data_IF_282201942078
#
_entry.id   IF_282201942078
#
_cell.length_a   1.000
_cell.length_b   1.000
_cell.length_c   1.000
_cell.angle_alpha   90.00
_cell.angle_beta   90.00
_cell.angle_gamma   90.00
#
_symmetry.space_group_name_H-M   'P 1'
#
loop_
_entity.id
_entity.type
_entity.pdbx_description
1 polymer ?
#
# COMPACT_ATOMS: atom_id res chain seq x y z
N UNK A 1 54.61 -31.64 75.72
CA UNK A 1 53.58 -32.42 74.70
C UNK A 1 52.53 -32.20 73.86
N UNK A 2 52.58 -31.91 72.50
CA UNK A 2 51.65 -31.42 71.77
C UNK A 2 50.45 -31.66 71.90
N UNK A 3 49.59 -31.00 71.11
CA UNK A 3 47.98 -31.84 70.74
C UNK A 3 47.35 -30.18 70.14
N UNK A 4 47.49 -29.28 69.09
CA UNK A 4 46.66 -29.07 68.23
C UNK A 4 45.49 -29.38 67.55
N UNK A 5 44.35 -29.56 67.38
CA UNK A 5 43.28 -29.53 66.33
C UNK A 5 41.77 -28.62 66.18
N UNK A 6 42.30 -27.29 66.52
CA UNK A 6 41.60 -26.99 64.48
C UNK A 6 40.23 -27.20 64.40
N UNK A 7 39.51 -25.92 65.17
CA UNK A 7 37.96 -25.62 64.53
C UNK A 7 38.03 -25.58 62.85
N UNK A 8 37.04 -26.13 62.55
CA UNK A 8 36.69 -25.73 61.53
C UNK A 8 35.10 -25.83 60.83
N UNK A 9 34.72 -24.73 60.48
CA UNK A 9 33.82 -23.40 60.19
C UNK A 9 33.81 -22.15 59.86
N UNK A 10 34.07 -22.05 58.65
CA UNK A 10 33.80 -21.27 57.72
C UNK A 10 34.27 -20.98 56.15
N UNK A 11 33.72 -22.09 55.08
CA UNK A 11 33.82 -21.47 53.92
C UNK A 11 32.66 -20.78 53.66
N UNK A 12 31.39 -21.24 53.74
CA UNK A 12 30.43 -20.57 52.73
C UNK A 12 30.19 -18.88 53.42
N UNK A 13 30.60 -17.87 54.07
CA UNK A 13 29.98 -16.87 53.72
C UNK A 13 31.25 -15.88 53.00
N UNK A 14 32.14 -16.40 52.96
CA UNK A 14 33.33 -16.19 51.70
C UNK A 14 32.55 -16.23 50.35
N UNK A 15 32.64 -16.87 49.68
CA UNK A 15 31.63 -17.63 48.80
C UNK A 15 30.80 -16.46 48.15
N UNK A 16 29.44 -16.32 49.42
CA UNK A 16 28.65 -16.20 48.66
C UNK A 16 28.92 -14.26 49.10
N UNK A 17 30.01 -14.15 49.43
CA UNK A 17 30.46 -12.44 49.14
C UNK A 17 30.91 -11.81 48.12
N UNK A 18 31.71 -13.10 47.35
CA UNK A 18 32.53 -13.07 45.71
C UNK A 18 31.42 -13.11 45.28
N UNK A 19 30.32 -13.84 45.39
CA UNK A 19 28.84 -13.81 44.12
C UNK A 19 28.17 -12.56 44.11
N UNK A 20 28.27 -11.85 45.44
CA UNK A 20 27.09 -10.31 45.20
C UNK A 20 28.18 -9.71 45.02
N UNK A 21 29.93 -9.44 45.12
CA UNK A 21 30.48 -8.60 44.21
C UNK A 21 30.44 -8.90 42.25
N UNK A 22 30.57 -10.16 42.28
CA UNK A 22 30.45 -10.76 40.72
C UNK A 22 29.44 -9.67 40.03
N UNK A 23 27.57 -9.64 41.01
CA UNK A 23 26.99 -9.37 40.38
C UNK A 23 26.58 -7.75 39.83
N UNK A 24 27.73 -7.15 40.18
CA UNK A 24 28.07 -5.53 40.25
C UNK A 24 28.76 -5.22 38.69
N UNK A 25 29.15 -5.80 37.64
CA UNK A 25 30.06 -5.86 36.97
C UNK A 25 29.20 -5.36 35.81
N UNK A 26 29.56 -4.04 35.82
CA UNK A 26 29.13 -2.73 34.85
C UNK A 26 28.95 -3.28 33.18
N UNK A 27 28.54 -3.27 32.40
CA UNK A 27 28.43 -4.29 31.13
C UNK A 27 29.64 -3.63 30.58
N UNK A 28 30.15 -4.20 29.67
CA UNK A 28 31.48 -3.38 28.65
C UNK A 28 31.29 -2.45 27.85
N UNK A 29 31.51 -1.03 28.23
CA UNK A 29 31.05 0.18 27.13
C UNK A 29 31.35 -0.37 25.74
N UNK A 30 30.12 -0.30 24.48
CA UNK A 30 30.26 -0.29 23.42
C UNK A 30 31.40 0.53 22.98
N UNK A 31 32.24 0.26 22.53
CA UNK A 31 33.47 1.07 21.62
C UNK A 31 32.34 1.78 20.84
N UNK A 32 32.79 3.38 20.93
CA UNK A 32 32.11 4.20 20.39
C UNK A 32 32.26 4.09 19.12
N UNK A 33 33.07 3.58 18.14
CA UNK A 33 33.16 3.48 16.41
C UNK A 33 31.34 2.64 16.24
N UNK A 34 31.10 1.85 17.18
CA UNK A 34 30.45 0.86 16.71
C UNK A 34 29.43 0.94 17.25
N UNK A 35 28.71 2.14 18.11
CA UNK A 35 27.89 2.57 18.77
C UNK A 35 27.00 3.60 17.50
N UNK A 36 25.34 2.58 17.33
CA UNK A 36 24.71 4.01 16.53
C UNK A 36 24.79 5.28 16.76
N UNK A 37 25.18 6.02 15.65
CA UNK A 37 25.72 7.58 15.15
C UNK A 37 23.78 8.12 15.13
N UNK A 38 22.87 6.88 14.45
CA UNK A 38 21.75 7.73 15.08
C UNK A 38 20.88 7.24 16.13
N UNK A 39 20.00 8.40 16.16
CA UNK A 39 19.40 8.57 17.26
C UNK A 39 17.64 7.96 16.96
N UNK A 40 16.77 7.67 17.88
CA UNK A 40 15.56 7.26 17.89
C UNK A 40 14.82 8.66 17.02
N UNK A 41 15.10 10.05 18.13
CA UNK A 41 14.22 10.69 17.71
C UNK A 41 14.82 11.27 16.41
N UNK A 42 16.13 11.33 16.02
CA UNK A 42 16.18 11.83 14.04
C UNK A 42 15.58 10.73 13.71
N UNK A 43 14.91 9.56 13.90
CA UNK A 43 14.29 8.49 12.94
C UNK A 43 12.99 9.19 13.12
N UNK A 44 12.41 9.66 14.28
CA UNK A 44 11.15 10.07 14.64
C UNK A 44 11.34 11.42 13.67
N UNK A 45 11.87 12.25 14.31
CA UNK A 45 11.73 13.45 13.10
C UNK A 45 11.68 13.46 11.79
N UNK A 46 12.17 12.59 11.00
CA UNK A 46 11.97 12.02 9.56
C UNK A 46 10.58 11.54 9.36
N UNK A 47 10.51 10.27 10.08
CA UNK A 47 8.65 10.03 9.98
C UNK A 47 7.97 11.23 10.29
N UNK A 48 7.63 12.39 10.88
CA UNK A 48 6.80 13.07 11.64
C UNK A 48 6.67 14.59 10.68
N UNK A 49 7.91 14.57 10.04
CA UNK A 49 7.81 15.50 8.59
C UNK A 49 7.08 14.76 7.37
N UNK A 50 7.07 13.47 7.58
CA UNK A 50 6.44 12.60 5.89
C UNK A 50 4.99 12.28 6.21
N UNK A 51 4.54 12.44 7.62
CA UNK A 51 2.85 11.71 8.21
C UNK A 51 2.18 12.54 7.71
N UNK A 52 2.37 13.82 7.43
CA UNK A 52 1.25 14.38 6.57
C UNK A 52 1.20 14.29 5.07
N UNK A 53 2.30 13.91 4.26
CA UNK A 53 1.94 13.85 2.81
C UNK A 53 1.20 13.44 2.59
N UNK A 54 0.44 14.02 0.80
CA UNK A 54 -1.00 13.65 0.63
C UNK A 54 -0.14 12.79 -0.14
N UNK A 55 0.22 11.54 0.25
CA UNK A 55 0.71 9.96 -0.58
C UNK A 55 -0.08 9.95 -1.92
N UNK A 56 -1.53 9.79 -1.95
CA UNK A 56 -2.77 9.99 -2.27
C UNK A 56 -2.65 10.48 -4.14
N UNK A 57 -1.53 12.00 -3.74
CA UNK A 57 -1.59 12.70 -5.02
C UNK A 57 -0.07 12.60 -5.45
N UNK A 58 0.31 12.21 -4.18
CA UNK A 58 1.83 12.38 -4.88
C UNK A 58 2.82 10.60 -4.44
N UNK A 59 3.45 10.30 -4.74
CA UNK A 59 4.62 9.07 -4.73
C UNK A 59 5.18 9.25 -3.21
N UNK A 60 5.42 8.46 -2.61
CA UNK A 60 5.74 8.54 -1.11
C UNK A 60 7.70 8.96 -1.38
N UNK A 61 7.80 9.73 -0.23
CA UNK A 61 8.99 10.42 -0.55
C UNK A 61 10.02 9.53 -0.14
N UNK A 62 11.34 9.79 -0.81
CA UNK A 62 12.66 8.79 -1.12
C UNK A 62 14.07 9.08 0.06
N UNK A 63 14.15 8.28 0.36
CA UNK A 63 15.80 8.61 1.02
C UNK A 63 16.60 8.93 -0.49
N UNK A 64 18.04 9.01 0.22
CA UNK A 64 18.92 9.50 -0.73
C UNK A 64 19.36 8.26 -1.65
N UNK A 65 18.96 7.18 -1.00
CA UNK A 65 19.10 5.79 -1.60
C UNK A 65 18.05 5.11 -2.70
N UNK A 66 16.82 6.31 -2.94
CA UNK A 66 16.10 5.78 -3.32
C UNK A 66 15.14 5.07 -3.17
N UNK A 67 15.07 4.86 -1.77
CA UNK A 67 13.98 4.02 -0.51
C UNK A 67 12.99 4.80 -0.30
N UNK A 68 12.06 4.02 -0.39
CA UNK A 68 10.63 4.88 0.49
C UNK A 68 10.61 4.80 1.70
N UNK A 69 10.65 6.40 2.30
CA UNK A 69 10.99 7.06 4.04
C UNK A 69 10.57 6.23 4.99
N UNK A 70 9.30 5.72 4.84
CA UNK A 70 8.38 5.02 5.75
C UNK A 70 9.24 3.27 5.99
N UNK A 71 9.52 2.76 5.12
CA UNK A 71 10.16 1.41 4.89
C UNK A 71 11.76 1.63 5.59
N UNK A 72 12.10 2.94 5.09
CA UNK A 72 13.44 3.52 5.83
C UNK A 72 13.39 3.11 6.74
N UNK A 73 12.52 3.96 7.44
CA UNK A 73 12.38 4.77 8.93
C UNK A 73 12.20 3.06 9.99
N UNK A 74 10.95 2.20 9.14
CA UNK A 74 10.38 1.15 9.90
C UNK A 74 12.10 0.40 10.22
N UNK A 75 12.25 -0.11 9.30
CA UNK A 75 14.48 -1.20 9.42
C UNK A 75 15.18 -0.48 10.28
N UNK A 76 15.20 1.29 10.65
CA UNK A 76 15.77 1.53 11.43
C UNK A 76 15.50 1.63 12.63
N UNK A 77 14.20 2.00 13.14
CA UNK A 77 13.66 1.60 14.07
C UNK A 77 14.09 0.71 14.80
N UNK A 78 13.80 -0.71 13.98
CA UNK A 78 14.08 -2.10 14.11
C UNK A 78 14.93 -2.79 14.55
N UNK A 79 16.13 -1.91 14.12
CA UNK A 79 17.69 -2.12 14.26
C UNK A 79 18.08 -1.49 15.17
N UNK A 80 17.38 -0.10 15.79
CA UNK A 80 17.64 0.40 17.17
C UNK A 80 16.79 -0.31 17.99
N UNK A 81 16.13 -0.90 17.92
CA UNK A 81 15.34 -1.89 18.77
C UNK A 81 15.82 -2.92 19.36
N UNK A 82 16.81 -3.48 18.29
CA UNK A 82 17.71 -4.79 18.43
C UNK A 82 18.96 -4.34 19.48
N UNK A 83 19.67 -3.00 18.60
CA UNK A 83 21.27 -2.71 19.29
C UNK A 83 20.92 -1.93 20.98
N UNK A 84 19.97 -1.69 21.28
CA UNK A 84 19.39 -1.00 22.43
C UNK A 84 18.56 -1.61 23.27
N UNK A 85 17.94 -3.21 23.04
CA UNK A 85 17.55 -4.30 23.77
C UNK A 85 17.08 -3.99 24.95
N UNK A 86 18.44 -4.04 25.70
CA UNK A 86 18.85 -3.14 27.53
C UNK A 86 17.90 -2.65 27.64
N UNK A 87 18.41 -1.65 27.18
CA UNK A 87 17.68 0.23 27.87
C UNK A 87 16.36 -0.02 27.17
N UNK A 88 15.60 -0.19 26.47
CA UNK A 88 14.33 -0.54 26.17
C UNK A 88 13.49 -1.27 26.86
N UNK A 89 14.16 -2.66 27.43
CA UNK A 89 13.60 -3.33 28.59
C UNK A 89 13.36 -2.43 30.08
N UNK A 90 14.47 -1.81 30.13
CA UNK A 90 14.12 -0.24 30.96
C UNK A 90 12.88 0.61 31.00
N UNK A 91 12.37 0.44 29.83
CA UNK A 91 11.21 1.38 29.26
C UNK A 91 11.54 2.67 28.32
N UNK A 92 13.09 3.30 28.32
CA UNK A 92 13.19 4.06 27.93
C UNK A 92 12.95 4.05 26.33
N UNK A 93 11.91 4.88 26.12
CA UNK A 93 11.23 5.32 24.47
C UNK A 93 10.45 4.12 23.74
N UNK A 94 10.19 3.14 24.93
CA UNK A 94 9.51 1.80 24.14
C UNK A 94 7.76 2.07 23.47
N UNK A 95 7.57 2.59 24.03
CA UNK A 95 6.27 3.37 23.36
C UNK A 95 6.31 4.46 21.99
N UNK A 96 7.46 5.43 22.33
CA UNK A 96 7.84 6.10 21.33
C UNK A 96 8.27 5.53 19.94
N UNK A 97 8.96 4.11 20.44
CA UNK A 97 9.06 3.21 19.27
C UNK A 97 8.64 2.63 18.43
N UNK A 98 7.48 1.89 19.15
CA UNK A 98 5.69 1.15 19.15
C UNK A 98 5.10 1.74 18.22
N UNK A 99 4.84 3.39 18.90
CA UNK A 99 3.91 4.26 18.16
C UNK A 99 4.77 4.73 16.90
N UNK A 100 5.95 4.87 16.52
CA UNK A 100 6.67 4.96 15.55
C UNK A 100 6.49 4.40 14.08
N UNK A 101 6.48 3.04 14.94
CA UNK A 101 6.58 1.84 13.79
C UNK A 101 5.12 2.16 13.50
N UNK A 102 4.30 2.37 14.11
CA UNK A 102 2.77 2.07 13.69
C UNK A 102 2.81 3.13 12.67
N UNK A 103 3.08 4.26 12.74
CA UNK A 103 3.11 5.44 11.50
C UNK A 103 4.17 4.78 10.53
N UNK A 104 4.95 4.02 10.24
CA UNK A 104 5.97 3.82 9.40
C UNK A 104 4.77 2.78 8.70
N UNK A 105 4.18 1.50 9.44
CA UNK A 105 3.48 0.35 9.19
C UNK A 105 2.01 0.85 8.19
N UNK A 106 1.57 1.85 9.07
CA UNK A 106 0.56 2.63 8.29
C UNK A 106 0.90 2.99 6.47
N UNK A 107 1.61 3.88 6.51
CA UNK A 107 1.91 4.05 4.99
C UNK A 107 2.74 2.97 3.86
N UNK A 108 2.87 2.02 4.71
CA UNK A 108 3.40 0.81 3.87
C UNK A 108 2.16 0.03 3.99
N UNK A 109 1.42 0.27 4.79
CA UNK A 109 -0.29 -0.63 4.33
C UNK A 109 -0.25 -1.83 5.06
N UNK A 110 0.79 -2.22 6.43
CA UNK A 110 0.56 -3.52 7.05
C UNK A 110 -0.25 -2.94 7.99
N UNK A 111 -1.79 -2.87 7.94
CA UNK A 111 -2.78 -2.29 8.77
C UNK A 111 -2.70 -2.98 10.47
N UNK A 112 -2.93 -3.95 10.01
CA UNK A 112 -2.78 -5.03 11.10
C UNK A 112 -1.75 -5.37 12.15
N UNK A 113 -0.35 -4.88 11.55
CA UNK A 113 0.93 -5.02 12.13
C UNK A 113 0.79 -3.28 12.86
N UNK A 114 0.75 -2.19 12.34
CA UNK A 114 0.48 -0.77 12.72
C UNK A 114 -0.35 -0.68 13.55
N UNK A 115 -2.10 -1.47 13.67
CA UNK A 115 -2.57 -1.56 14.55
C UNK A 115 -2.13 -2.34 16.17
N UNK A 116 -1.64 -3.34 15.79
CA UNK A 116 -0.60 -4.00 16.76
C UNK A 116 0.30 -3.16 17.48
N UNK A 117 1.44 -2.37 16.91
CA UNK A 117 2.33 -1.51 17.35
C UNK A 117 2.02 -0.55 18.00
N UNK A 118 0.58 0.11 17.16
CA UNK A 118 -0.15 1.02 18.22
C UNK A 118 -1.04 0.46 19.42
N UNK A 119 -1.11 -0.74 19.85
CA UNK A 119 -1.58 -1.18 20.84
C UNK A 119 -0.42 -1.01 22.04
N UNK A 120 0.72 -1.77 21.71
CA UNK A 120 2.25 -1.96 22.25
C UNK A 120 2.31 -0.51 22.85
N UNK A 121 1.79 0.61 21.97
CA UNK A 121 2.48 2.25 22.36
C UNK A 121 1.49 2.48 23.69
N UNK A 122 0.37 2.10 23.56
CA UNK A 122 -0.85 2.26 24.55
C UNK A 122 -0.65 1.68 25.75
N UNK A 123 -0.35 0.43 25.56
CA UNK A 123 0.20 -0.38 27.00
C UNK A 123 0.42 0.35 28.29
N UNK A 124 1.58 1.51 27.62
CA UNK A 124 2.27 2.27 28.44
C UNK A 124 1.72 2.80 29.17
N UNK A 125 0.39 3.78 29.63
CA UNK A 125 -0.32 4.08 29.82
C UNK A 125 0.42 5.81 29.94
N UNK A 126 1.34 6.19 28.60
CA UNK A 126 2.21 7.37 28.68
C UNK A 126 1.44 8.56 27.77
N UNK A 127 1.64 9.64 27.46
CA UNK A 127 1.09 11.14 26.67
C UNK A 127 0.47 9.89 25.36
N UNK A 128 1.17 9.17 24.59
CA UNK A 128 0.73 8.95 23.54
C UNK A 128 -0.91 7.96 23.30
N UNK A 129 -1.00 7.21 24.60
CA UNK A 129 -1.89 6.15 24.78
C UNK A 129 -3.23 6.47 24.03
N UNK A 130 -4.01 7.93 24.21
CA UNK A 130 -5.07 8.60 23.50
C UNK A 130 -5.30 8.03 22.34
N UNK A 131 -4.10 9.26 21.41
CA UNK A 131 -3.49 8.80 19.91
C UNK A 131 -3.08 7.47 19.49
N UNK A 132 -2.36 6.54 20.34
CA UNK A 132 -1.83 5.28 19.84
C UNK A 132 -3.35 4.25 19.88
N UNK A 133 -4.50 4.25 20.84
CA UNK A 133 -5.54 3.73 20.67
C UNK A 133 -6.50 4.64 19.62
N UNK A 134 -7.10 5.67 19.18
CA UNK A 134 -7.63 5.55 17.81
C UNK A 134 -6.57 5.48 17.05
N UNK A 135 -5.39 5.73 16.37
CA UNK A 135 -4.70 5.13 15.27
C UNK A 135 -4.49 3.67 14.80
N UNK A 136 -5.01 2.72 16.28
CA UNK A 136 -5.20 1.21 16.38
C UNK A 136 -6.46 1.55 15.89
N UNK A 137 -7.53 1.84 15.95
CA UNK A 137 -9.10 1.76 15.72
C UNK A 137 -8.87 2.24 14.41
N UNK A 138 -8.39 3.20 13.54
CA UNK A 138 -8.44 4.03 12.16
C UNK A 138 -7.86 2.29 11.58
N UNK A 139 -6.91 1.75 11.80
CA UNK A 139 -6.04 0.83 11.15
C UNK A 139 -6.40 -0.68 11.52
N UNK A 140 -7.16 -0.85 12.41
CA UNK A 140 -8.07 -2.29 12.08
C UNK A 140 -9.36 -1.82 11.07
N UNK A 141 -9.84 -1.09 11.46
CA UNK A 141 -11.01 -0.84 9.87
C UNK A 141 -10.47 -0.73 8.93
N UNK A 142 -8.98 0.24 8.41
CA UNK A 142 -8.25 -0.34 6.93
C UNK A 142 -8.42 -1.97 7.12
N UNK A 143 -7.43 -2.52 8.22
CA UNK A 143 -7.10 -3.92 7.93
C UNK A 143 -8.13 -4.82 7.41
N UNK A 144 -9.61 -4.45 8.33
CA UNK A 144 -10.83 -5.20 8.15
C UNK A 144 -11.35 -4.89 6.32
N UNK A 145 -11.23 -3.13 5.94
CA UNK A 145 -11.45 -3.21 4.61
C UNK A 145 -10.91 -3.91 3.65
N UNK A 146 -9.63 -4.37 3.67
CA UNK A 146 -8.45 -4.59 2.96
C UNK A 146 -8.93 -6.53 2.91
N UNK A 147 -9.87 -7.26 4.00
CA UNK A 147 -9.80 -8.63 3.53
C UNK A 147 -10.86 -8.87 2.91
N UNK A 148 -12.37 -7.90 2.79
CA UNK A 148 -13.59 -8.00 2.42
C UNK A 148 -12.89 -7.87 0.80
N UNK A 149 -12.79 -9.62 0.45
CA UNK A 149 -12.44 -9.33 -1.29
C UNK A 149 -13.69 -10.51 -1.38
N UNK A 150 -13.72 -10.84 -2.95
CA UNK A 150 -14.38 -11.96 -3.08
C UNK A 150 -13.93 -12.91 -2.62
N UNK A 151 -14.32 -14.62 -2.53
CA UNK A 151 -13.42 -15.59 -2.41
C UNK A 151 -12.84 -15.83 -3.83
N UNK A 152 -11.63 -16.23 -3.73
CA UNK A 152 -11.03 -16.80 -5.07
C UNK A 152 -10.98 -18.02 -5.10
N UNK A 153 -11.45 -18.33 -4.51
CA UNK A 153 -11.21 -20.55 -4.40
C UNK A 153 -12.63 -20.92 -5.13
N UNK A 154 -14.10 -20.12 -5.28
CA UNK A 154 -15.38 -20.87 -5.65
C UNK A 154 -15.56 -21.02 -7.06
N UNK A 155 -14.34 -21.04 -7.73
CA UNK A 155 -14.53 -21.23 -9.17
C UNK A 155 -15.43 -19.98 -9.92
N UNK A 156 -15.35 -19.85 -11.23
CA UNK A 156 -15.75 -19.24 -12.04
C UNK A 156 -16.80 -17.90 -11.51
N UNK A 157 -16.32 -17.17 -11.13
CA UNK A 157 -17.13 -15.99 -10.27
C UNK A 157 -18.06 -15.06 -11.28
N UNK A 158 -19.04 -15.69 -11.28
CA UNK A 158 -20.24 -15.44 -11.96
C UNK A 158 -21.80 -15.07 -11.10
N UNK A 159 -21.36 -14.53 -9.63
CA UNK A 159 -22.44 -13.91 -8.73
C UNK A 159 -22.56 -12.49 -8.43
N UNK A 160 -23.91 -11.79 -8.48
CA UNK A 160 -24.33 -10.87 -8.02
C UNK A 160 -23.41 -10.59 -6.52
N UNK A 161 -23.20 -11.64 -5.84
CA UNK A 161 -22.93 -11.47 -5.27
C UNK A 161 -21.28 -11.17 -4.33
N UNK A 162 -19.98 -11.16 -5.45
CA UNK A 162 -18.89 -10.42 -5.53
C UNK A 162 -19.05 -9.17 -5.61
N UNK A 163 -19.80 -8.38 -6.30
CA UNK A 163 -20.17 -7.27 -6.58
C UNK A 163 -21.20 -6.77 -5.09
N UNK A 164 -21.69 -7.10 -4.29
CA UNK A 164 -21.98 -6.59 -2.60
C UNK A 164 -20.75 -6.59 -1.81
N UNK A 165 -19.72 -7.48 -2.29
CA UNK A 165 -18.67 -7.68 -1.65
C UNK A 165 -18.07 -6.54 -1.71
N UNK A 166 -17.52 -6.06 -3.15
CA UNK A 166 -17.19 -4.83 -3.23
C UNK A 166 -17.86 -3.75 -3.07
N UNK A 167 -19.06 -3.36 -2.90
CA UNK A 167 -20.05 -2.30 -2.35
C UNK A 167 -19.68 -2.14 -1.08
N UNK A 168 -19.34 -3.53 -0.11
CA UNK A 168 -19.77 -3.48 1.41
C UNK A 168 -18.30 -2.93 1.65
N UNK A 169 -16.90 -3.28 0.91
CA UNK A 169 -15.88 -2.65 1.49
C UNK A 169 -16.04 -1.44 0.58
N UNK A 170 -16.30 -0.43 -0.18
CA UNK A 170 -16.61 0.30 -0.67
C UNK A 170 -17.21 1.50 0.79
N UNK A 171 -18.47 1.15 0.53
CA UNK A 171 -19.42 1.62 1.76
C UNK A 171 -18.46 1.71 3.48
N UNK A 172 -17.52 0.62 3.66
CA UNK A 172 -16.67 1.00 4.52
C UNK A 172 -15.86 1.94 4.63
N UNK A 173 -15.26 1.84 3.82
CA UNK A 173 -13.72 2.81 3.07
C UNK A 173 -14.23 4.43 3.20
N UNK A 174 -15.70 4.78 2.71
CA UNK A 174 -16.35 5.85 2.74
C UNK A 174 -16.69 6.20 4.24
N UNK A 175 -17.26 5.52 4.76
CA UNK A 175 -17.29 6.13 6.32
C UNK A 175 -16.52 6.57 7.13
N UNK A 176 -15.23 5.77 6.80
CA UNK A 176 -14.25 5.62 7.88
C UNK A 176 -13.50 7.10 7.07
N UNK A 177 -13.49 7.57 5.54
CA UNK A 177 -12.95 8.69 5.20
C UNK A 177 -13.51 9.97 5.50
N UNK A 178 -14.94 9.97 6.09
CA UNK A 178 -15.78 10.72 6.70
C UNK A 178 -15.22 10.84 7.90
N UNK A 179 -15.30 10.43 8.44
CA UNK A 179 -14.58 9.96 10.33
C UNK A 179 -13.30 10.75 10.14
N UNK A 180 -12.15 10.22 9.18
CA UNK A 180 -10.93 10.70 8.99
C UNK A 180 -10.70 12.42 8.66
N UNK A 181 -11.40 12.96 7.88
CA UNK A 181 -11.44 13.98 7.40
C UNK A 181 -10.53 15.03 7.99
N UNK A 182 -9.58 15.79 7.43
CA UNK A 182 -8.46 16.77 7.97
C UNK A 182 -7.25 16.22 8.68
N UNK A 183 -7.45 14.88 8.69
CA UNK A 183 -6.44 14.00 9.68
C UNK A 183 -5.32 13.47 8.37
N UNK A 184 -4.17 13.24 9.15
CA UNK A 184 -2.96 12.45 8.05
C UNK A 184 -3.38 11.48 7.47
N UNK A 185 -4.99 10.69 8.22
CA UNK A 185 -5.30 9.14 7.53
C UNK A 185 -6.24 9.53 6.14
N UNK A 186 -6.23 10.72 5.77
CA UNK A 186 -6.95 10.79 4.42
C UNK A 186 -6.71 10.24 3.32
N UNK A 187 -5.12 10.71 3.26
CA UNK A 187 -4.71 10.01 1.94
C UNK A 187 -4.32 8.74 1.96
N UNK A 188 -4.23 7.81 3.00
CA UNK A 188 -4.08 6.59 3.21
C UNK A 188 -5.15 5.40 3.08
N UNK A 189 -6.54 6.31 3.54
CA UNK A 189 -7.90 5.61 3.45
C UNK A 189 -8.43 6.05 1.79
N UNK A 190 -7.99 7.19 1.21
CA UNK A 190 -8.10 7.32 -0.52
C UNK A 190 -7.52 6.20 -1.50
N UNK A 191 -6.59 5.78 -0.68
CA UNK A 191 -5.43 5.45 -1.36
C UNK A 191 -5.86 3.48 -1.58
N UNK A 192 -6.85 3.62 -0.26
CA UNK A 192 -7.46 1.95 -0.06
C UNK A 192 -8.72 2.13 -0.95
N UNK A 193 -9.52 3.12 -0.56
CA UNK A 193 -10.61 3.33 -1.93
C UNK A 193 -10.59 3.47 -3.42
N UNK A 194 -9.63 4.17 -3.93
CA UNK A 194 -9.16 3.76 -5.06
C UNK A 194 -9.05 2.17 -5.52
N UNK A 195 -7.87 1.60 -4.68
CA UNK A 195 -8.01 0.53 -4.96
C UNK A 195 -9.41 -0.63 -4.71
N UNK A 196 -10.09 -0.84 -3.92
CA UNK A 196 -11.46 -1.01 -3.61
C UNK A 196 -12.35 -0.85 -5.06
N UNK A 197 -12.29 0.28 -5.75
CA UNK A 197 -12.79 1.23 -7.35
C UNK A 197 -12.10 0.34 -8.36
N UNK A 198 -10.76 0.25 -8.13
CA UNK A 198 -10.40 -0.66 -9.46
C UNK A 198 -10.27 -2.06 -8.93
N UNK A 199 -10.38 -2.34 -7.75
CA UNK A 199 -10.62 -3.94 -8.43
C UNK A 199 -12.04 -4.08 -8.41
N UNK A 200 -12.92 -3.54 -8.21
CA UNK A 200 -14.11 -3.92 -8.55
C UNK A 200 -14.40 -3.70 -10.80
N UNK A 201 -13.64 -2.66 -10.82
CA UNK A 201 -13.92 -2.45 -11.96
C UNK A 201 -12.90 -3.61 -12.81
N UNK A 202 -11.44 -4.00 -12.70
CA UNK A 202 -11.06 -4.91 -13.15
C UNK A 202 -11.67 -6.34 -13.10
N UNK A 203 -12.59 -6.36 -12.17
CA UNK A 203 -13.63 -7.59 -11.70
C UNK A 203 -14.93 -7.84 -12.91
N UNK A 204 -15.45 -6.63 -12.95
CA UNK A 204 -16.15 -6.22 -13.94
C UNK A 204 -15.61 -6.67 -15.65
N UNK A 205 -14.29 -5.91 -15.78
CA UNK A 205 -13.65 -5.89 -17.41
C UNK A 205 -13.52 -7.54 -17.53
N UNK A 206 -13.19 -8.27 -16.67
CA UNK A 206 -12.47 -9.85 -16.62
C UNK A 206 -14.06 -10.69 -16.76
N UNK A 207 -14.95 -10.34 -15.70
CA UNK A 207 -15.86 -10.95 -16.25
C UNK A 207 -17.09 -10.59 -17.28
N UNK A 208 -16.82 -9.49 -18.19
CA UNK A 208 -17.63 -9.15 -19.01
C UNK A 208 -18.43 -10.08 -20.16
N UNK A 209 -17.47 -11.09 -20.68
CA UNK A 209 -18.06 -11.61 -21.60
C UNK A 209 -19.39 -13.17 -20.97
N UNK A 210 -19.34 -13.25 -19.73
CA UNK A 210 -20.03 -13.81 -18.92
C UNK A 210 -21.61 -13.10 -19.25
N UNK A 211 -21.52 -11.91 -19.14
CA UNK A 211 -22.93 -11.39 -19.08
C UNK A 211 -23.43 -10.73 -20.27
N UNK A 212 -25.00 -10.65 -21.33
CA UNK A 212 -25.15 -9.79 -22.27
C UNK A 212 -24.81 -8.03 -22.43
N UNK A 213 -25.51 -7.64 -20.86
CA UNK A 213 -24.27 -6.14 -21.02
C UNK A 213 -22.91 -5.87 -20.28
N UNK A 214 -22.17 -6.94 -20.42
CA UNK A 214 -20.76 -6.96 -19.44
C UNK A 214 -19.46 -6.45 -20.11
N UNK A 215 -20.05 -5.56 -21.20
CA UNK A 215 -19.04 -4.56 -22.33
C UNK A 215 -19.28 -3.10 -21.63
N UNK A 216 -20.76 -2.77 -21.36
CA UNK A 216 -21.30 -1.56 -20.76
C UNK A 216 -20.76 -1.67 -19.98
N UNK A 217 -20.91 -2.29 -18.56
CA UNK A 217 -20.65 -2.66 -17.07
C UNK A 217 -19.15 -2.05 -17.04
N UNK A 218 -18.14 -2.82 -17.75
CA UNK A 218 -17.01 -2.84 -17.33
C UNK A 218 -16.45 -1.33 -18.31
N UNK A 219 -16.73 -1.04 -19.12
CA UNK A 219 -16.38 0.40 -19.61
C UNK A 219 -16.95 0.96 -18.24
N UNK A 220 -18.10 1.44 -17.94
CA UNK A 220 -19.01 2.25 -16.94
C UNK A 220 -18.17 1.89 -15.40
N UNK A 221 -17.41 1.15 -15.37
CA UNK A 221 -16.84 0.67 -13.83
C UNK A 221 -15.27 1.46 -13.87
N UNK A 222 -14.55 1.25 -15.36
CA UNK A 222 -13.56 1.64 -15.85
C UNK A 222 -13.23 4.03 -15.55
N UNK A 223 -14.48 3.99 -16.42
CA UNK A 223 -14.81 5.27 -16.31
C UNK A 223 -15.32 6.06 -14.96
N UNK A 224 -16.15 5.35 -14.56
CA UNK A 224 -16.57 5.93 -12.81
C UNK A 224 -14.64 6.06 -12.20
N UNK A 225 -14.07 4.83 -12.29
CA UNK A 225 -12.76 4.83 -11.68
C UNK A 225 -11.57 5.68 -12.42
N UNK A 226 -11.43 6.37 -13.24
CA UNK A 226 -11.27 7.67 -13.69
C UNK A 226 -11.67 8.91 -13.43
N UNK A 227 -13.15 9.07 -13.20
CA UNK A 227 -13.96 10.43 -12.94
C UNK A 227 -13.23 10.46 -11.33
N UNK A 228 -13.55 9.32 -10.63
CA UNK A 228 -13.63 9.74 -8.76
C UNK A 228 -12.31 9.63 -8.36
N UNK A 229 -11.03 9.02 -9.08
CA UNK A 229 -9.50 9.02 -8.81
C UNK A 229 -9.20 9.93 -9.70
N UNK A 230 -9.33 10.94 -10.31
CA UNK A 230 -8.49 11.79 -11.70
C UNK A 230 -7.43 12.46 -10.27
N UNK A 231 -7.81 12.75 -8.93
CA UNK A 231 -6.23 13.48 -8.42
C UNK A 231 -5.54 12.65 -8.07
N UNK A 232 -5.86 11.02 -8.26
CA UNK A 232 -4.50 10.02 -8.07
C UNK A 232 -3.34 10.48 -8.78
N UNK A 233 -2.30 10.03 -8.09
CA UNK A 233 -0.88 9.74 -9.27
C UNK A 233 -0.57 8.40 -9.74
N UNK A 234 -1.90 8.01 -9.58
CA UNK A 234 -2.18 6.62 -10.77
C UNK A 234 -3.53 7.29 -12.00
N UNK A 235 -3.75 8.10 -11.52
CA UNK A 235 -4.64 8.65 -12.84
C UNK A 235 -4.48 8.34 -14.35
N UNK A 236 -3.34 8.52 -14.58
CA UNK A 236 -3.20 8.25 -15.91
C UNK A 236 -2.62 6.26 -16.31
N UNK A 237 -2.68 5.82 -15.39
CA UNK A 237 -2.45 4.10 -15.40
C UNK A 237 -3.77 3.80 -15.57
N UNK A 238 -4.99 4.72 -14.85
CA UNK A 238 -6.53 4.38 -15.03
C UNK A 238 -6.85 4.70 -16.33
N UNK A 239 -6.48 5.45 -16.84
CA UNK A 239 -6.81 6.00 -18.12
C UNK A 239 -6.38 5.15 -19.48
N UNK A 240 -5.01 4.95 -19.19
CA UNK A 240 -4.56 3.57 -20.25
C UNK A 240 -5.14 2.03 -19.87
N UNK A 241 -5.70 1.78 -18.46
CA UNK A 241 -6.53 0.59 -18.37
C UNK A 241 -7.23 0.88 -19.09
N UNK A 242 -8.72 2.53 -19.43
CA UNK A 242 -10.04 2.21 -19.76
C UNK A 242 -9.41 2.25 -21.46
N UNK A 243 -8.10 3.23 -21.69
CA UNK A 243 -8.34 2.75 -23.40
C UNK A 243 -7.68 1.39 -23.65
N UNK A 244 -7.13 0.82 -22.72
CA UNK A 244 -7.16 -0.50 -23.43
C UNK A 244 -8.25 -1.80 -23.60
N UNK A 245 -8.98 -1.50 -22.63
CA UNK A 245 -10.51 -2.07 -23.01
C UNK A 245 -11.37 -1.31 -24.08
N UNK A 246 -11.34 -0.32 -24.14
CA UNK A 246 -11.80 0.39 -25.57
C UNK A 246 -11.03 -0.29 -26.97
N UNK A 247 -9.47 -0.59 -26.90
CA UNK A 247 -9.08 -0.99 -27.82
C UNK A 247 -9.15 -2.39 -28.13
N UNK A 248 -9.49 -3.54 -27.01
CA UNK A 248 -9.57 -4.49 -26.95
C UNK A 248 -11.13 -4.84 -27.43
N UNK A 249 -12.34 -4.07 -27.16
CA UNK A 249 -13.27 -3.71 -27.87
C UNK A 249 -13.25 -3.81 -29.21
N UNK A 250 -12.73 -2.92 -30.11
CA UNK A 250 -12.37 -2.68 -30.74
C UNK A 250 -11.87 -3.83 -31.83
N UNK A 251 -11.04 -4.56 -31.16
CA UNK A 251 -10.08 -5.60 -32.04
C UNK A 251 -11.07 -6.98 -31.75
N UNK A 252 -12.03 -7.19 -30.58
CA UNK A 252 -13.30 -8.43 -30.55
C UNK A 252 -14.44 -7.57 -31.59
N UNK A 253 -14.34 -6.55 -31.79
CA UNK A 253 -15.59 -5.96 -32.91
C UNK A 253 -15.48 -6.35 -34.25
N UNK A 254 -14.15 -6.36 -34.37
CA UNK A 254 -13.38 -6.50 -35.64
C UNK A 254 -13.71 -8.08 -35.91
N UNK A 255 -13.35 -8.74 -34.89
CA UNK A 255 -13.67 -10.59 -34.90
C UNK A 255 -14.94 -11.10 -35.47
N UNK A 256 -15.56 -10.68 -34.39
CA UNK A 256 -17.03 -10.78 -34.66
C UNK A 256 -17.55 -10.35 -36.32
N UNK A 257 -17.38 -9.20 -36.47
CA UNK A 257 -17.95 -8.62 -37.38
C UNK A 257 -16.39 -8.67 -38.87
N UNK A 258 -16.11 -9.23 -39.71
CA UNK A 258 -15.30 -8.94 -40.35
C UNK A 258 -15.27 -7.70 -41.57
N UNK A 259 -14.23 -6.72 -41.26
CA UNK A 259 -14.24 -5.55 -42.57
C UNK A 259 -15.08 -5.38 -44.11
N UNK A 260 -14.23 -7.12 -44.34
CA UNK A 260 -15.88 -7.23 -45.56
C UNK A 260 -16.78 -7.71 -45.66
N UNK A 261 -17.50 -7.93 -44.71
CA UNK A 261 -18.74 -8.07 -44.17
C UNK A 261 -19.72 -6.83 -44.21
N UNK A 262 -20.77 -7.06 -44.98
CA UNK A 262 -22.08 -6.14 -44.86
C UNK A 262 -23.02 -6.10 -43.45
N UNK A 263 -21.90 -7.09 -42.16
CA UNK A 263 -22.41 -6.55 -40.98
C UNK A 263 -21.36 -5.75 -40.18
N UNK A 264 -20.37 -5.53 -40.85
CA UNK A 264 -19.67 -4.43 -40.45
C UNK A 264 -20.03 -2.86 -40.53
N UNK A 265 -20.53 -2.78 -39.14
CA UNK A 265 -20.88 -1.20 -38.65
C UNK A 265 -19.83 -0.21 -38.79
N UNK A 266 -19.40 0.55 -39.57
CA UNK A 266 -18.24 1.59 -39.25
C UNK A 266 -18.83 2.46 -38.39
N UNK A 267 -19.40 3.65 -37.67
CA UNK A 267 -19.82 4.57 -36.70
C UNK A 267 -19.64 3.53 -35.47
N UNK A 268 -19.75 2.50 -35.14
CA UNK A 268 -19.41 1.78 -34.05
C UNK A 268 -18.11 1.32 -33.55
N UNK A 269 -17.02 1.41 -34.84
CA UNK A 269 -16.05 1.02 -34.74
C UNK A 269 -15.10 2.13 -34.39
N UNK A 270 -15.43 3.06 -35.17
CA UNK A 270 -14.99 4.45 -35.47
C UNK A 270 -14.94 4.85 -33.88
N UNK A 271 -16.24 5.28 -33.02
CA UNK A 271 -16.45 5.46 -31.83
C UNK A 271 -15.12 4.88 -30.78
N UNK A 272 -15.10 3.62 -30.56
CA UNK A 272 -14.73 2.81 -29.77
C UNK A 272 -12.72 2.93 -30.31
N UNK A 273 -12.33 3.09 -31.46
CA UNK A 273 -11.17 3.73 -32.09
C UNK A 273 -10.81 5.22 -31.06
N UNK A 274 -11.74 5.81 -31.49
CA UNK A 274 -11.77 7.20 -30.96
C UNK A 274 -11.44 7.40 -29.81
N UNK A 275 -12.09 6.66 -29.22
CA UNK A 275 -12.24 6.66 -27.28
C UNK A 275 -10.77 6.25 -26.62
N UNK A 276 -10.01 5.47 -27.53
CA UNK A 276 -9.00 4.59 -27.39
C UNK A 276 -8.13 5.35 -27.73
N UNK A 277 -7.87 6.11 -28.54
CA UNK A 277 -7.02 6.95 -29.06
C UNK A 277 -6.85 8.20 -28.74
N UNK A 278 -7.95 9.15 -28.44
CA UNK A 278 -7.70 10.54 -27.48
C UNK A 278 -7.35 10.11 -26.01
N UNK A 279 -7.44 9.01 -25.42
CA UNK A 279 -7.28 8.87 -24.07
C UNK A 279 -5.48 8.06 -24.47
N UNK A 280 -4.79 7.61 -24.67
CA UNK A 280 -3.42 7.44 -24.94
C UNK A 280 -3.05 8.41 -25.41
N UNK A 281 -3.58 9.49 -26.46
CA UNK A 281 -3.03 10.83 -26.90
C UNK A 281 -2.93 11.82 -25.43
N UNK A 282 -3.99 11.84 -24.98
CA UNK A 282 -4.31 12.06 -23.69
C UNK A 282 -2.90 12.24 -22.38
N UNK A 283 -2.53 10.75 -22.32
CA UNK A 283 -0.81 10.63 -21.64
C UNK A 283 0.04 10.52 -22.26
N UNK A 284 0.02 10.36 -23.73
CA UNK A 284 1.55 10.36 -24.02
C UNK A 284 1.98 12.04 -24.39
N UNK A 285 1.05 12.81 -24.47
CA UNK A 285 1.39 14.13 -23.99
C UNK A 285 1.64 15.06 -22.32
N UNK A 286 1.70 13.95 -21.81
CA UNK A 286 1.89 14.61 -20.36
C UNK A 286 3.34 14.65 -19.95
N UNK A 287 4.41 15.64 -19.89
CA UNK A 287 5.71 15.66 -20.09
C UNK A 287 6.08 15.33 -18.25
N UNK A 288 7.25 14.66 -18.18
CA UNK A 288 7.76 14.33 -17.10
C UNK A 288 6.73 13.25 -16.14
N UNK A 289 5.94 12.06 -17.03
CA UNK A 289 5.16 11.18 -15.74
C UNK A 289 5.87 9.66 -17.04
N UNK A 290 5.75 8.95 -16.13
CA UNK A 290 6.62 7.48 -16.55
C UNK A 290 5.77 6.68 -18.12
N UNK A 291 4.28 7.02 -17.53
CA UNK A 291 3.54 6.40 -18.47
C UNK A 291 3.88 6.74 -20.09
N UNK A 292 4.22 7.77 -20.22
CA UNK A 292 3.87 8.42 -21.31
C UNK A 292 4.55 8.01 -22.90
N UNK A 293 6.35 7.20 -22.60
CA UNK A 293 6.43 6.59 -23.33
C UNK A 293 5.29 5.21 -23.67
N UNK A 294 5.09 4.43 -22.34
CA UNK A 294 4.14 3.43 -22.99
C UNK A 294 2.36 4.15 -23.44
N UNK A 295 2.17 4.77 -23.51
CA UNK A 295 1.01 5.67 -24.13
C UNK A 295 1.31 5.66 -25.33
N UNK A 296 2.40 6.21 -25.91
CA UNK A 296 2.63 6.58 -26.92
C UNK A 296 3.12 5.19 -28.14
N UNK A 297 3.89 4.33 -27.56
CA UNK A 297 3.69 3.33 -28.01
C UNK A 297 2.78 2.12 -28.29
N UNK A 298 1.75 2.62 -27.03
CA UNK A 298 0.47 1.29 -27.31
C UNK A 298 -0.49 2.14 -28.31
N UNK A 299 -0.38 3.83 -28.62
CA UNK A 299 -1.15 4.39 -29.94
C UNK A 299 -0.87 4.42 -30.98
N UNK A 300 0.57 4.01 -31.52
CA UNK A 300 1.66 3.70 -32.44
C UNK A 300 0.65 2.35 -32.81
N UNK A 301 1.19 1.30 -31.85
CA UNK A 301 0.80 -0.16 -32.46
C UNK A 301 -0.88 -0.23 -32.33
N UNK A 302 -1.45 0.77 -32.30
CA UNK A 302 -3.31 0.49 -32.24
C UNK A 302 -3.14 1.18 -33.64
N UNK A 303 -2.87 2.71 -33.61
CA UNK A 303 -3.26 3.35 -35.18
C UNK A 303 -3.11 2.09 -36.24
N UNK A 304 -1.68 1.39 -36.41
CA UNK A 304 -1.40 0.56 -37.15
C UNK A 304 -2.45 -0.82 -37.49
N UNK A 305 -2.79 -0.80 -36.49
CA UNK A 305 -4.27 -2.07 -36.39
C UNK A 305 -5.34 -1.23 -37.13
N UNK A 306 -5.81 -0.03 -36.98
CA UNK A 306 -6.94 0.85 -37.44
C UNK A 306 -6.52 0.78 -39.09
N UNK A 307 -5.43 1.09 -39.46
CA UNK A 307 -5.00 1.19 -40.54
C UNK A 307 -5.06 0.11 -41.48
N UNK A 308 -5.04 -1.26 -41.27
CA UNK A 308 -5.35 -2.48 -41.33
C UNK A 308 -6.98 -2.81 -41.42
N UNK A 309 -7.56 -2.33 -40.80
CA UNK A 309 -8.41 -2.50 -40.82
C UNK A 309 -9.64 -1.35 -41.89
N UNK A 310 -9.05 -0.40 -42.09
CA UNK A 310 -9.68 0.24 -43.12
C UNK A 310 -9.23 -0.14 -44.70
N UNK A 311 -8.00 -0.69 -44.76
CA UNK A 311 -7.50 -1.17 -46.18
C UNK A 311 -8.55 -2.48 -46.18
N UNK A 312 -8.61 -3.73 -44.85
CA UNK A 312 -9.55 -4.50 -45.66
C UNK A 312 -11.17 -3.72 -46.08
N UNK A 313 -11.44 -2.93 -45.38
CA UNK A 313 -13.04 -2.28 -45.84
C UNK A 313 -12.73 -2.08 -47.15
N UNK A 314 -11.59 -1.59 -47.69
CA UNK A 314 -12.03 -0.53 -48.71
C UNK A 314 -10.90 -1.77 -49.69
N UNK A 315 -10.58 -3.21 -49.92
CA UNK A 315 -10.11 -3.78 -50.65
C UNK A 315 -11.22 -4.68 -51.51
N UNK A 316 -11.22 -4.64 -52.77
CA UNK A 316 -11.78 -5.70 -53.36
C UNK A 316 -11.49 -6.86 -53.54
#
# INVERSE_FOLDING_TARGET
>A
MSGQATQRGRPLAAVALLLLAAACAKPPELDPRYRPTQSVLEVVAVLRRHVADDTYRFPPARDFTGRNVYRASLLRLENLEAAHADALRAGALDDVIAFSKGRALERIRAFDLAAASYRRAAERGGPLELEALRSASVCETLDEAARILPDATSGPPARPEALAIFDQRSALLAALLAEAEGSHYTAVIREEAERATLARARYLADTRRLYPDGDVRALAAMQKLVVDHRESKNTNGHLLSLADLYAELAVEYVQRHPPESLAFDPPHFEELVESAARMYEAVSNQDGRAEKLEAARRLEAFLAFTLKVDRDRFSP
#
